data_IF_898075288695
#
_entry.id   IF_898075288695
#
_cell.length_a   1.000
_cell.length_b   1.000
_cell.length_c   1.000
_cell.angle_alpha   90.00
_cell.angle_beta   90.00
_cell.angle_gamma   90.00
#
_symmetry.space_group_name_H-M   'P 1'
#
loop_
_entity.id
_entity.type
_entity.pdbx_description
1 polymer ?
#
# COMPACT_ATOMS: atom_id res chain seq x y z
N UNK A 1 -62.31 -36.66 -13.29
CA UNK A 1 -62.87 -38.08 -12.43
C UNK A 1 -61.62 -38.62 -11.36
N UNK A 2 -62.40 -38.55 -10.21
CA UNK A 2 -62.63 -39.11 -9.28
C UNK A 2 -62.03 -40.43 -8.99
N UNK A 3 -61.42 -40.50 -7.28
CA UNK A 3 -61.92 -39.87 -6.20
C UNK A 3 -60.60 -40.95 -5.20
N UNK A 4 -60.89 -40.73 -4.06
CA UNK A 4 -61.08 -41.72 -2.96
C UNK A 4 -60.14 -42.70 -2.48
N UNK A 5 -59.44 -43.34 -1.34
CA UNK A 5 -59.46 -42.92 -0.40
C UNK A 5 -60.29 -44.46 0.03
N UNK A 6 -59.23 -44.70 0.78
CA UNK A 6 -59.51 -46.08 1.73
C UNK A 6 -57.94 -46.60 2.89
N UNK A 7 -58.68 -46.63 4.17
CA UNK A 7 -57.19 -46.59 5.23
C UNK A 7 -57.60 -48.16 6.14
N UNK A 8 -56.35 -48.19 6.63
CA UNK A 8 -56.44 -49.31 7.93
C UNK A 8 -55.11 -49.19 8.16
N UNK A 9 -55.10 -49.61 9.93
CA UNK A 9 -53.76 -49.37 10.68
C UNK A 9 -52.98 -50.40 11.12
N UNK A 10 -52.26 -49.86 12.26
CA UNK A 10 -51.69 -50.68 13.74
C UNK A 10 -50.62 -51.42 13.55
N UNK A 11 -49.38 -50.96 14.26
CA UNK A 11 -48.59 -51.99 15.20
C UNK A 11 -47.95 -51.01 15.75
N UNK A 12 -47.95 -50.93 17.09
CA UNK A 12 -47.09 -50.06 17.99
C UNK A 12 -45.56 -51.45 18.83
N UNK A 13 -44.87 -50.71 19.35
CA UNK A 13 -44.25 -51.94 20.15
C UNK A 13 -42.87 -51.73 19.39
N UNK A 14 -42.16 -50.40 20.05
CA UNK A 14 -41.00 -49.84 21.02
C UNK A 14 -39.99 -50.66 21.15
N UNK A 15 -39.02 -50.16 21.19
CA UNK A 15 -37.65 -50.11 22.14
C UNK A 15 -36.39 -51.22 21.51
N UNK A 16 -35.68 -50.16 21.48
CA UNK A 16 -33.90 -50.96 21.27
C UNK A 16 -32.92 -49.01 21.49
N UNK A 17 -31.88 -49.39 22.62
CA UNK A 17 -31.25 -48.46 22.76
C UNK A 17 -30.43 -48.06 22.13
N UNK A 18 -29.87 -46.92 21.61
CA UNK A 18 -29.02 -46.18 21.94
C UNK A 18 -27.42 -46.29 21.05
N UNK A 19 -27.65 -45.96 19.74
CA UNK A 19 -26.04 -45.19 19.55
C UNK A 19 -25.62 -43.65 20.10
N UNK A 20 -25.08 -43.78 20.75
CA UNK A 20 -24.61 -42.44 20.83
C UNK A 20 -23.52 -41.41 20.19
N UNK A 21 -23.78 -40.86 19.12
CA UNK A 21 -23.20 -40.29 18.15
C UNK A 21 -22.05 -39.31 18.96
N UNK A 22 -21.08 -39.06 18.72
CA UNK A 22 -19.80 -38.25 19.41
C UNK A 22 -20.67 -36.80 19.03
N UNK A 23 -20.42 -35.93 19.89
CA UNK A 23 -20.16 -34.48 20.29
C UNK A 23 -19.58 -33.81 19.22
N UNK A 24 -20.06 -33.13 18.07
CA UNK A 24 -19.80 -32.20 17.53
C UNK A 24 -19.36 -31.09 18.57
N UNK A 25 -18.63 -30.70 19.26
CA UNK A 25 -17.93 -29.37 20.23
C UNK A 25 -17.59 -28.50 18.36
N UNK A 26 -18.80 -27.56 18.29
CA UNK A 26 -18.17 -26.19 17.69
C UNK A 26 -17.43 -25.63 17.80
N UNK A 27 -16.20 -25.71 17.62
CA UNK A 27 -14.93 -25.17 18.23
C UNK A 27 -15.60 -23.34 18.51
N UNK A 28 -15.86 -22.82 19.18
CA UNK A 28 -16.58 -21.27 19.27
C UNK A 28 -14.89 -20.83 18.94
N UNK A 29 -14.74 -19.43 17.86
CA UNK A 29 -13.85 -18.67 17.67
C UNK A 29 -13.47 -18.17 19.02
N UNK A 30 -12.35 -18.00 19.34
CA UNK A 30 -12.02 -17.24 20.41
C UNK A 30 -12.39 -15.58 20.43
N UNK A 31 -13.39 -15.39 21.21
CA UNK A 31 -13.77 -13.95 21.23
C UNK A 31 -12.97 -12.94 21.21
N UNK A 32 -12.87 -12.08 20.43
CA UNK A 32 -12.41 -11.05 19.79
C UNK A 32 -12.31 -10.06 20.77
N UNK A 33 -11.03 -9.76 22.11
CA UNK A 33 -10.79 -8.97 22.63
C UNK A 33 -11.34 -7.46 22.51
N UNK A 34 -11.70 -6.69 22.72
CA UNK A 34 -12.02 -5.43 23.01
C UNK A 34 -10.68 -4.65 22.66
N UNK A 35 -10.31 -4.10 21.61
CA UNK A 35 -9.23 -3.67 21.23
C UNK A 35 -9.11 -1.87 22.58
N UNK A 36 -8.39 -2.17 23.18
CA UNK A 36 -8.24 -0.91 24.02
C UNK A 36 -7.94 0.27 23.66
N UNK A 37 -8.65 1.21 23.04
CA UNK A 37 -8.74 2.54 22.08
C UNK A 37 -8.80 3.18 23.26
N UNK A 38 -8.77 3.18 24.50
CA UNK A 38 -9.31 4.91 25.35
C UNK A 38 -7.94 5.54 25.86
N UNK A 39 -8.13 6.52 25.55
CA UNK A 39 -6.83 7.68 25.84
C UNK A 39 -5.90 7.26 24.37
N UNK A 40 -6.07 6.84 23.63
CA UNK A 40 -5.17 6.71 22.31
C UNK A 40 -5.06 8.56 21.32
N UNK A 41 -4.11 9.22 21.12
CA UNK A 41 -4.53 10.09 20.70
C UNK A 41 -3.71 10.52 19.07
N UNK A 42 -3.23 9.08 18.80
CA UNK A 42 -2.41 9.48 17.58
C UNK A 42 -3.41 9.55 16.33
N UNK A 43 -2.85 10.47 15.25
CA UNK A 43 -4.01 10.81 14.42
C UNK A 43 -3.21 11.35 13.26
N UNK A 44 -3.81 11.64 12.06
CA UNK A 44 -3.21 12.10 10.64
C UNK A 44 -3.72 12.16 10.11
N UNK A 45 -4.77 13.04 10.30
CA UNK A 45 -6.34 13.61 9.64
C UNK A 45 -5.75 14.43 8.23
N UNK A 46 -4.49 15.04 8.75
CA UNK A 46 -3.93 16.10 7.63
C UNK A 46 -3.58 15.45 6.68
N UNK A 47 -3.25 14.03 6.31
CA UNK A 47 -2.45 13.47 5.70
C UNK A 47 -3.44 12.71 4.54
N UNK A 48 -4.66 12.40 5.43
CA UNK A 48 -5.73 10.93 4.99
C UNK A 48 -7.47 11.95 4.63
N UNK A 49 -7.86 11.34 2.97
CA UNK A 49 -9.56 11.90 3.65
C UNK A 49 -10.20 11.62 4.88
N UNK A 50 -11.27 12.44 4.78
CA UNK A 50 -12.11 12.32 5.52
C UNK A 50 -12.90 10.88 5.99
N UNK A 51 -13.08 9.90 5.08
CA UNK A 51 -13.48 8.82 5.37
C UNK A 51 -12.59 7.78 6.24
N UNK A 52 -11.15 8.18 6.07
CA UNK A 52 -10.30 7.14 6.61
C UNK A 52 -9.65 7.46 7.86
N UNK A 53 -9.95 8.84 8.71
CA UNK A 53 -9.75 9.53 10.24
C UNK A 53 -9.68 8.49 10.76
N UNK A 54 -10.34 7.49 10.66
CA UNK A 54 -11.06 6.44 12.21
C UNK A 54 -10.36 5.21 11.68
N UNK A 55 -9.59 5.22 10.45
CA UNK A 55 -8.78 3.74 9.56
C UNK A 55 -7.36 3.42 10.73
N UNK A 56 -7.06 2.13 11.28
CA UNK A 56 -5.93 1.78 11.35
C UNK A 56 -4.94 1.94 10.29
N UNK A 57 -3.67 2.09 10.74
CA UNK A 57 -2.47 2.20 9.38
C UNK A 57 -2.18 1.00 8.28
N UNK A 58 -3.04 -0.07 9.08
CA UNK A 58 -3.12 -1.43 7.95
C UNK A 58 -4.37 -1.46 6.95
N UNK A 59 -5.25 -1.01 7.31
CA UNK A 59 -6.37 -0.62 7.01
C UNK A 59 -6.39 0.66 5.23
N UNK A 60 -5.43 1.61 6.18
CA UNK A 60 -4.84 2.73 5.32
C UNK A 60 -3.84 2.12 3.91
N UNK A 61 -2.86 1.58 3.97
CA UNK A 61 -2.01 1.21 3.58
C UNK A 61 -2.66 0.07 2.23
N UNK A 62 -3.74 -0.33 2.61
CA UNK A 62 -4.33 -1.34 1.55
C UNK A 62 -5.48 -0.46 0.75
N UNK A 63 -6.07 0.78 1.26
CA UNK A 63 -6.81 1.77 0.33
C UNK A 63 -5.83 2.28 -0.88
N UNK A 64 -7.28 2.62 -1.21
CA UNK A 64 -6.77 3.35 -2.98
C UNK A 64 -5.92 4.56 -2.60
N UNK A 65 -5.20 5.25 -3.75
CA UNK A 65 -4.75 6.39 -3.66
C UNK A 65 -5.67 7.35 -3.17
N UNK A 66 -6.60 7.52 -3.41
CA UNK A 66 -7.84 8.52 -2.75
C UNK A 66 -8.00 8.52 -1.45
N UNK A 67 -7.47 7.71 -0.49
CA UNK A 67 -7.30 7.48 0.90
C UNK A 67 -6.56 8.89 1.37
N UNK A 68 -5.56 9.39 0.88
CA UNK A 68 -4.61 10.38 0.98
C UNK A 68 -5.25 11.82 0.63
N UNK A 69 -5.27 12.83 1.36
CA UNK A 69 -5.81 13.68 1.49
C UNK A 69 -4.75 14.47 -0.03
N UNK A 70 -6.04 14.87 -0.82
CA UNK A 70 -5.46 15.90 -1.86
C UNK A 70 -4.92 15.52 -3.29
N UNK A 71 -5.03 13.63 -3.36
CA UNK A 71 -5.82 13.52 -4.50
C UNK A 71 -6.83 13.23 -5.06
N UNK A 72 -7.37 13.91 -5.84
CA UNK A 72 -8.29 14.09 -6.94
C UNK A 72 -8.41 13.18 -7.90
N UNK A 73 -9.74 12.74 -8.72
CA UNK A 73 -10.20 11.53 -9.61
C UNK A 73 -8.66 12.03 -10.45
N UNK A 74 -8.23 13.29 -11.29
CA UNK A 74 -7.47 13.44 -12.09
C UNK A 74 -5.92 12.71 -11.54
N UNK A 75 -5.92 12.87 -10.24
CA UNK A 75 -4.75 12.55 -9.50
C UNK A 75 -4.76 10.79 -9.68
N UNK A 76 -5.66 10.30 -9.34
CA UNK A 76 -5.91 8.95 -9.51
C UNK A 76 -5.65 8.45 -10.46
N UNK A 77 -6.17 9.11 -11.78
CA UNK A 77 -6.43 8.44 -13.29
C UNK A 77 -4.75 8.68 -13.44
N UNK A 78 -4.00 9.68 -13.16
CA UNK A 78 -2.50 9.70 -13.32
C UNK A 78 -1.88 8.62 -12.75
N UNK A 79 -1.84 8.42 -11.47
CA UNK A 79 -1.26 7.33 -10.79
C UNK A 79 -1.59 5.87 -11.30
N UNK A 80 -2.80 5.11 -11.12
CA UNK A 80 -3.59 4.22 -12.51
C UNK A 80 -2.93 3.59 -13.89
N UNK A 81 -2.16 4.92 -14.46
CA UNK A 81 -1.43 4.25 -15.97
C UNK A 81 -0.30 3.94 -15.41
N UNK A 82 0.60 4.59 -14.42
CA UNK A 82 1.57 4.61 -13.78
C UNK A 82 1.89 2.51 -13.00
N UNK A 83 0.46 1.95 -12.92
CA UNK A 83 -0.31 1.11 -12.08
C UNK A 83 -0.14 1.27 -10.72
N UNK A 84 -0.31 2.32 -10.26
CA UNK A 84 -0.32 2.92 -8.79
C UNK A 84 -1.55 2.99 -8.47
N UNK A 85 -2.14 1.71 -7.40
CA UNK A 85 -4.04 1.98 -7.14
C UNK A 85 -3.96 2.15 -5.46
N UNK A 86 -3.14 1.48 -5.05
CA UNK A 86 -2.91 1.58 -3.37
C UNK A 86 -2.07 2.90 -2.92
N UNK A 87 -2.60 2.93 -1.36
CA UNK A 87 -1.23 3.92 -0.35
C UNK A 87 0.23 2.56 -0.82
N UNK A 88 -0.30 1.66 -0.13
CA UNK A 88 0.81 0.43 -0.82
C UNK A 88 1.76 0.45 -1.78
N UNK A 89 1.24 0.50 -3.11
CA UNK A 89 1.72 0.51 -4.19
C UNK A 89 2.68 2.01 -4.28
N UNK A 90 2.07 2.76 -4.08
CA UNK A 90 2.62 3.99 -4.19
C UNK A 90 3.83 4.09 -3.42
N UNK A 91 3.69 3.79 -1.76
CA UNK A 91 4.97 3.66 -0.84
C UNK A 91 6.05 2.37 -1.21
N UNK A 92 5.42 1.36 -2.19
CA UNK A 92 6.61 0.78 -2.92
C UNK A 92 7.10 1.02 -4.09
N UNK A 93 6.74 2.01 -4.67
CA UNK A 93 6.99 2.22 -5.97
C UNK A 93 8.40 3.23 -6.16
N UNK A 94 9.03 1.75 -7.02
CA UNK A 94 10.52 1.51 -7.01
C UNK A 94 11.14 3.25 -7.40
N UNK A 95 10.55 3.55 -8.14
CA UNK A 95 10.83 5.53 -9.17
C UNK A 95 11.01 6.45 -8.34
N UNK A 96 10.32 6.37 -7.09
CA UNK A 96 9.82 7.33 -6.10
C UNK A 96 11.62 7.04 -5.14
N UNK A 97 11.30 5.53 -4.37
CA UNK A 97 12.39 4.89 -3.83
C UNK A 97 13.82 5.72 -4.22
N UNK A 98 14.17 5.16 -5.58
CA UNK A 98 15.33 6.07 -6.60
C UNK A 98 15.36 7.30 -6.37
N UNK A 99 14.24 7.90 -6.53
CA UNK A 99 14.54 9.47 -7.07
C UNK A 99 15.04 10.11 -5.42
N UNK A 100 14.53 9.59 -4.60
CA UNK A 100 14.28 10.03 -2.72
C UNK A 100 16.03 9.25 -2.75
N UNK A 101 16.48 8.58 -2.95
CA UNK A 101 17.90 7.91 -2.51
C UNK A 101 18.77 9.36 -3.40
N UNK A 102 18.60 9.37 -4.84
CA UNK A 102 19.49 10.75 -5.47
C UNK A 102 19.49 11.76 -4.57
N UNK A 103 18.25 12.26 -4.19
CA UNK A 103 18.23 13.67 -3.53
C UNK A 103 18.80 13.86 -2.45
N UNK A 104 18.59 12.99 -1.21
CA UNK A 104 19.08 12.53 -0.01
C UNK A 104 20.50 12.38 -0.29
N UNK A 105 21.57 11.88 -1.42
CA UNK A 105 22.79 11.67 -1.70
C UNK A 105 23.43 13.03 -2.23
N UNK A 106 22.53 13.88 -3.48
CA UNK A 106 23.30 14.32 -4.06
C UNK A 106 24.15 16.33 -3.45
N UNK A 107 23.33 16.49 -2.62
CA UNK A 107 24.07 17.41 -1.97
C UNK A 107 25.35 16.67 -0.74
N UNK A 108 25.71 15.58 -1.48
CA UNK A 108 27.05 15.26 -0.54
C UNK A 108 28.32 15.37 -1.87
N UNK A 109 27.64 15.38 -2.95
CA UNK A 109 28.38 15.18 -3.80
C UNK A 109 29.76 16.97 -3.93
N UNK A 110 30.74 16.40 -3.78
CA UNK A 110 31.97 17.82 -4.28
C UNK A 110 32.32 17.88 -5.33
N UNK A 111 32.11 18.91 -5.92
CA UNK A 111 32.30 19.54 -7.86
C UNK A 111 33.83 19.32 -7.30
N UNK A 112 34.41 18.57 -8.35
CA UNK A 112 35.97 18.04 -9.33
C UNK A 112 37.20 17.05 -7.60
N UNK A 113 35.91 16.72 -6.87
CA UNK A 113 36.43 15.93 -5.99
C UNK A 113 36.27 14.47 -6.62
N UNK A 114 35.91 13.98 -7.30
CA UNK A 114 35.78 12.82 -7.89
C UNK A 114 37.09 11.42 -7.75
N UNK A 115 37.02 10.81 -7.05
CA UNK A 115 38.51 9.89 -6.60
C UNK A 115 38.47 9.54 -8.25
N UNK A 116 39.80 9.16 -8.37
CA UNK A 116 39.68 8.72 -9.87
C UNK A 116 39.74 7.25 -10.09
N UNK A 117 39.43 6.34 -8.97
CA UNK A 117 39.63 4.96 -8.66
C UNK A 117 37.42 4.97 -8.18
N UNK A 118 36.82 5.84 -8.14
CA UNK A 118 35.74 5.38 -7.80
C UNK A 118 35.03 4.91 -8.23
N UNK A 119 34.02 3.75 -7.67
CA UNK A 119 33.34 2.65 -8.39
C UNK A 119 31.89 2.79 -8.18
N UNK A 120 31.46 3.62 -7.39
CA UNK A 120 30.04 4.21 -7.52
C UNK A 120 29.45 4.39 -8.53
N UNK A 121 28.40 4.04 -9.04
CA UNK A 121 27.57 3.46 -9.81
C UNK A 121 26.02 3.35 -9.52
N UNK A 122 25.28 3.68 -10.08
CA UNK A 122 23.19 3.43 -10.18
C UNK A 122 22.98 3.01 -11.09
N UNK A 123 23.68 1.67 -12.55
CA UNK A 123 23.58 2.13 -13.85
C UNK A 123 22.16 1.17 -14.08
N UNK A 124 21.77 0.46 -12.91
CA UNK A 124 20.44 -0.23 -12.65
C UNK A 124 19.07 0.61 -12.85
N UNK A 125 19.25 1.88 -12.34
CA UNK A 125 18.42 2.71 -12.30
C UNK A 125 18.29 3.69 -12.99
N UNK A 126 19.13 3.93 -14.16
CA UNK A 126 19.42 4.62 -14.86
C UNK A 126 19.11 4.13 -16.46
N UNK A 127 18.77 5.07 -17.33
CA UNK A 127 19.07 5.05 -18.54
C UNK A 127 20.25 5.27 -18.99
N UNK A 128 21.06 4.50 -20.19
CA UNK A 128 22.01 3.77 -20.29
C UNK A 128 22.39 5.32 -20.48
N UNK A 129 21.49 6.92 -21.00
CA UNK A 129 22.21 7.80 -21.33
C UNK A 129 22.73 8.85 -20.73
N UNK A 130 22.13 8.25 -19.15
CA UNK A 130 22.86 9.28 -17.85
C UNK A 130 23.20 8.64 -17.15
N UNK A 131 23.98 7.27 -17.22
CA UNK A 131 24.79 6.46 -16.20
C UNK A 131 25.79 7.47 -15.83
N UNK A 132 26.59 8.17 -16.32
CA UNK A 132 27.35 8.97 -16.71
C UNK A 132 27.41 10.45 -15.65
N UNK A 133 26.29 10.57 -15.50
CA UNK A 133 25.85 11.78 -14.94
C UNK A 133 26.17 11.98 -13.55
N UNK A 134 26.48 13.30 -12.95
CA UNK A 134 26.78 13.34 -11.07
C UNK A 134 25.14 13.15 -10.69
N UNK A 135 24.74 12.84 -9.03
CA UNK A 135 23.69 12.81 -8.37
C UNK A 135 22.88 14.20 -8.95
N UNK A 136 23.77 15.86 -8.91
CA UNK A 136 22.99 16.09 -8.90
C UNK A 136 22.53 16.83 -10.25
N UNK A 137 23.34 16.13 -11.58
CA UNK A 137 22.71 16.77 -12.66
C UNK A 137 21.43 15.64 -13.44
N UNK A 138 21.54 14.30 -12.33
CA UNK A 138 20.36 13.69 -12.11
C UNK A 138 19.04 14.06 -11.94
N UNK A 139 18.91 14.91 -11.08
CA UNK A 139 17.95 15.55 -10.27
C UNK A 139 17.04 16.61 -11.69
N UNK A 140 17.85 17.31 -12.41
CA UNK A 140 17.53 18.17 -13.23
C UNK A 140 16.49 17.17 -14.40
N UNK A 141 16.77 16.36 -14.56
CA UNK A 141 16.30 15.24 -15.27
C UNK A 141 15.01 14.54 -15.70
N UNK A 142 14.17 14.45 -16.57
CA UNK A 142 12.83 14.01 -16.69
C UNK A 142 12.72 12.77 -16.07
N UNK A 143 11.58 12.10 -14.92
CA UNK A 143 11.52 10.92 -14.65
C UNK A 143 11.86 9.84 -15.52
N UNK A 144 11.34 9.38 -17.27
CA UNK A 144 11.78 8.63 -18.25
C UNK A 144 13.08 8.50 -17.74
N UNK A 145 14.08 9.73 -17.36
CA UNK A 145 15.67 9.07 -17.40
C UNK A 145 15.95 7.95 -16.45
N UNK A 146 14.69 7.70 -15.57
CA UNK A 146 14.94 6.16 -14.38
C UNK A 146 15.02 4.98 -15.76
N UNK A 147 15.41 4.14 -15.46
CA UNK A 147 15.65 2.50 -16.34
C UNK A 147 14.02 2.01 -15.93
N UNK A 148 13.35 2.34 -16.91
CA UNK A 148 12.25 1.18 -17.16
C UNK A 148 10.53 2.46 -16.73
N UNK A 149 10.94 3.87 -16.97
CA UNK A 149 9.62 4.47 -16.80
C UNK A 149 10.04 4.93 -17.81
N UNK A 150 9.11 4.71 -19.06
CA UNK A 150 8.72 4.76 -20.76
C UNK A 150 8.42 6.59 -21.08
N UNK A 151 9.11 7.04 -22.21
CA UNK A 151 8.99 8.64 -22.38
C UNK A 151 7.67 9.23 -22.04
N UNK A 152 6.52 8.49 -22.21
CA UNK A 152 5.04 8.49 -22.42
C UNK A 152 4.75 9.18 -20.44
N UNK A 153 5.53 8.52 -19.64
CA UNK A 153 5.59 8.46 -18.29
C UNK A 153 5.44 9.92 -17.99
N UNK A 154 6.42 10.81 -18.15
CA UNK A 154 6.38 12.10 -17.79
C UNK A 154 5.34 12.93 -18.77
N UNK A 155 4.75 13.19 -19.15
CA UNK A 155 3.20 13.44 -19.49
C UNK A 155 2.61 12.94 -17.90
N UNK A 156 1.96 11.72 -17.46
CA UNK A 156 1.37 11.49 -16.65
C UNK A 156 1.63 11.90 -15.20
N UNK A 157 3.18 12.06 -15.42
CA UNK A 157 3.64 12.58 -13.96
C UNK A 157 3.86 14.19 -14.20
N UNK A 158 3.99 14.32 -15.03
CA UNK A 158 3.45 16.70 -15.28
C UNK A 158 2.15 16.92 -15.12
N UNK A 159 1.64 16.05 -14.95
CA UNK A 159 0.09 16.25 -14.61
C UNK A 159 -0.32 16.32 -13.35
N UNK A 160 0.47 15.73 -12.71
CA UNK A 160 0.57 15.74 -11.35
C UNK A 160 1.96 16.50 -10.49
N UNK A 161 2.37 17.33 -11.37
CA UNK A 161 3.32 18.32 -10.88
C UNK A 161 4.89 17.82 -11.08
N UNK A 162 5.00 16.68 -11.35
CA UNK A 162 6.17 15.86 -11.34
C UNK A 162 7.05 15.89 -12.66
N UNK A 163 7.77 17.21 -12.87
CA UNK A 163 8.50 17.22 -13.94
C UNK A 163 9.92 16.77 -14.18
N UNK A 164 10.20 16.85 -13.28
CA UNK A 164 12.24 16.25 -12.87
C UNK A 164 11.94 14.81 -12.04
N UNK A 165 13.04 14.39 -11.71
CA UNK A 165 13.68 13.64 -10.83
C UNK A 165 13.73 14.21 -9.83
N UNK A 166 14.24 15.35 -9.66
CA UNK A 166 14.16 15.88 -7.98
C UNK A 166 12.55 16.73 -7.55
N UNK A 167 11.53 16.71 -8.37
CA UNK A 167 10.10 16.84 -7.79
C UNK A 167 9.68 15.51 -7.66
N UNK A 168 9.66 14.24 -8.09
CA UNK A 168 9.43 13.21 -8.15
C UNK A 168 9.65 12.31 -6.29
N UNK A 169 10.96 13.30 -6.08
CA UNK A 169 11.78 12.37 -5.00
C UNK A 169 10.86 13.53 -3.60
N UNK A 170 10.64 14.94 -4.22
CA UNK A 170 9.59 16.00 -3.40
C UNK A 170 8.01 15.47 -3.06
N UNK A 171 7.74 14.30 -4.12
CA UNK A 171 6.60 14.03 -4.01
C UNK A 171 5.89 13.39 -2.42
N UNK A 172 4.81 14.32 -1.94
CA UNK A 172 4.17 14.95 -0.79
C UNK A 172 3.77 13.10 -0.08
N UNK A 173 2.81 12.61 -1.48
CA UNK A 173 1.95 11.62 -1.28
C UNK A 173 2.39 10.30 -0.36
N UNK A 174 3.58 10.47 -1.70
CA UNK A 174 4.69 8.73 -1.56
C UNK A 174 5.43 8.93 -0.30
N UNK A 175 5.86 9.81 0.14
CA UNK A 175 5.93 10.40 1.38
C UNK A 175 5.03 9.64 2.41
N UNK A 176 3.84 10.05 2.30
CA UNK A 176 3.10 10.10 3.80
C UNK A 176 2.71 8.56 3.41
N UNK A 177 2.78 7.65 2.13
CA UNK A 177 2.07 6.41 1.96
C UNK A 177 3.24 5.51 2.44
N UNK A 178 4.48 5.88 2.44
CA UNK A 178 5.99 5.47 2.82
C UNK A 178 5.82 5.21 4.56
N UNK A 179 5.23 6.47 5.26
CA UNK A 179 5.40 6.44 6.33
C UNK A 179 3.99 6.13 6.84
N UNK A 180 3.38 6.15 6.45
CA UNK A 180 2.21 5.15 6.47
C UNK A 180 2.35 3.45 6.93
N UNK A 181 3.02 2.69 6.01
CA UNK A 181 3.58 1.28 5.67
C UNK A 181 4.40 1.29 6.88
N UNK A 182 5.19 1.85 6.55
CA UNK A 182 6.37 1.94 8.09
C UNK A 182 5.20 1.55 9.34
N UNK A 183 4.68 2.67 9.84
CA UNK A 183 4.05 2.76 10.86
C UNK A 183 2.86 0.92 10.90
N UNK A 184 2.23 0.80 9.99
CA UNK A 184 1.43 -0.39 9.52
C UNK A 184 2.13 -1.77 9.99
N UNK A 185 3.42 -1.80 9.85
CA UNK A 185 4.18 -2.85 10.11
C UNK A 185 4.56 -3.29 12.13
N UNK A 186 3.71 -2.03 12.46
CA UNK A 186 4.23 -1.81 14.50
C UNK A 186 3.05 -1.78 14.77
N UNK A 187 1.70 -2.28 14.02
CA UNK A 187 0.12 -2.33 14.59
C UNK A 187 0.44 -4.12 15.43
N UNK A 188 -0.51 -3.83 16.10
CA UNK A 188 -1.06 -5.16 16.71
C UNK A 188 -2.23 -5.06 16.19
N UNK A 189 -3.04 -6.23 15.94
CA UNK A 189 -4.21 -6.31 15.69
C UNK A 189 -5.19 -5.94 16.85
N UNK A 190 -4.83 -6.59 18.30
CA UNK A 190 -5.35 -6.42 19.34
C UNK A 190 -5.43 -5.19 20.10
N UNK A 191 -4.18 -4.30 19.53
CA UNK A 191 -3.84 -2.92 20.45
C UNK A 191 -3.32 -3.29 21.29
N UNK A 192 -2.79 -4.55 21.77
CA UNK A 192 -1.84 -4.99 22.53
C UNK A 192 -0.29 -4.74 22.28
N UNK A 193 0.13 -4.15 23.60
CA UNK A 193 1.76 -3.97 23.88
C UNK A 193 2.35 -5.39 23.87
N UNK A 194 3.23 -6.14 23.41
CA UNK A 194 4.12 -7.17 24.06
C UNK A 194 4.82 -6.72 24.51
#
# INVERSE_FOLDING_TARGET
PVAILAQAPSAAGTGIDRIRTPNQRAMAEPAQKKARTEGYALNINAAVDKEWEAKSFREIAAAPVEALQGIGPKGKEQLEKLKITTVKDLADWKYFKVAQAIAILAPKETAGQRHADTQLNINKAMDKAHETKSLTEILDLPPSALQGLAEWTDKALGELGITNISKLAEFKYAHWAQSICTLADHESADFASK
#
